data_IF_916031716550
#
_entry.id   IF_916031716550
#
_cell.length_a   1.000
_cell.length_b   1.000
_cell.length_c   1.000
_cell.angle_alpha   90.00
_cell.angle_beta   90.00
_cell.angle_gamma   90.00
#
_symmetry.space_group_name_H-M   'P 1'
#
loop_
_entity.id
_entity.type
_entity.pdbx_description
1 polymer ?
#
# COMPACT_ATOMS: atom_id res chain seq x y z
N UNK A 1 -27.48 -41.33 36.76
CA UNK A 1 -28.05 -40.41 35.98
C UNK A 1 -27.57 -39.04 36.65
N UNK A 2 -26.99 -38.53 37.81
CA UNK A 2 -26.66 -37.22 38.38
C UNK A 2 -25.23 -36.86 37.02
N UNK A 3 -24.43 -37.60 37.03
CA UNK A 3 -23.04 -37.44 36.03
C UNK A 3 -23.28 -36.97 35.02
N UNK A 4 -24.70 -37.50 34.42
CA UNK A 4 -25.36 -37.23 32.52
C UNK A 4 -25.66 -35.34 32.32
N UNK A 5 -26.17 -35.47 33.99
CA UNK A 5 -27.05 -33.93 33.78
C UNK A 5 -26.11 -32.78 33.94
N UNK A 6 -24.92 -33.53 34.74
CA UNK A 6 -23.75 -32.48 34.88
C UNK A 6 -23.42 -32.00 33.71
N UNK A 7 -22.86 -33.20 32.73
CA UNK A 7 -22.10 -32.91 31.29
C UNK A 7 -23.18 -32.26 30.54
N UNK A 8 -24.57 -32.42 29.93
CA UNK A 8 -25.56 -32.02 29.74
C UNK A 8 -25.34 -30.60 30.04
N UNK A 9 -25.17 -30.36 31.22
CA UNK A 9 -25.72 -28.79 31.56
C UNK A 9 -24.39 -27.72 31.07
N UNK A 10 -23.18 -28.91 31.22
CA UNK A 10 -22.35 -28.18 30.61
C UNK A 10 -21.95 -28.05 29.02
N UNK A 11 -22.37 -29.17 28.51
CA UNK A 11 -21.99 -28.75 27.08
C UNK A 11 -23.29 -27.64 26.35
N UNK A 12 -24.96 -27.87 27.55
CA UNK A 12 -25.60 -26.74 26.59
C UNK A 12 -24.90 -25.40 27.29
N UNK A 13 -24.72 -25.22 28.18
CA UNK A 13 -23.59 -23.66 28.87
C UNK A 13 -22.41 -23.99 28.08
N UNK A 14 -21.58 -24.66 27.42
CA UNK A 14 -20.49 -24.47 26.27
C UNK A 14 -21.31 -24.03 24.86
N UNK A 15 -22.14 -25.03 24.99
CA UNK A 15 -22.56 -24.66 22.91
C UNK A 15 -23.42 -22.48 23.27
N UNK A 16 -23.91 -22.51 24.36
CA UNK A 16 -24.50 -21.46 24.36
C UNK A 16 -23.42 -20.27 24.45
N UNK A 17 -22.14 -20.35 25.22
CA UNK A 17 -21.01 -19.70 25.26
C UNK A 17 -20.57 -19.24 24.14
N UNK A 18 -20.81 -20.03 23.23
CA UNK A 18 -19.60 -20.19 21.89
C UNK A 18 -20.34 -19.31 20.81
N UNK A 19 -21.93 -19.97 20.71
CA UNK A 19 -22.94 -19.24 19.96
C UNK A 19 -23.16 -17.77 20.35
N UNK A 20 -23.07 -17.17 21.92
CA UNK A 20 -22.88 -15.75 22.23
C UNK A 20 -21.24 -15.43 21.98
N UNK A 21 -20.60 -15.91 22.07
CA UNK A 21 -19.07 -15.61 21.20
C UNK A 21 -19.17 -14.92 19.84
N UNK A 22 -20.16 -15.00 19.52
CA UNK A 22 -20.23 -13.61 18.40
C UNK A 22 -19.39 -14.30 16.77
N UNK A 23 -19.93 -14.01 16.17
CA UNK A 23 -19.04 -13.83 14.70
C UNK A 23 -18.09 -13.23 14.23
N UNK A 24 -17.19 -12.50 15.44
CA UNK A 24 -16.34 -12.00 14.96
C UNK A 24 -14.75 -12.38 14.86
N UNK A 25 -14.17 -11.69 13.70
CA UNK A 25 -12.92 -12.45 13.58
C UNK A 25 -12.12 -11.91 14.69
N UNK A 26 -11.32 -12.94 14.77
CA UNK A 26 -10.42 -12.60 16.35
C UNK A 26 -9.15 -11.23 15.15
N UNK A 27 -9.09 -10.59 16.10
CA UNK A 27 -7.95 -9.14 15.55
C UNK A 27 -6.76 -9.61 15.07
N UNK A 28 -5.66 -10.66 15.58
CA UNK A 28 -5.22 -11.17 14.18
C UNK A 28 -5.33 -11.54 12.49
N UNK A 29 -6.57 -11.81 12.60
CA UNK A 29 -7.11 -11.86 11.02
C UNK A 29 -7.09 -11.19 10.43
N UNK A 30 -7.71 -9.55 11.37
CA UNK A 30 -8.06 -8.82 10.68
C UNK A 30 -6.57 -8.25 10.22
N UNK A 31 -5.79 -7.77 11.52
CA UNK A 31 -3.94 -7.46 11.03
C UNK A 31 -3.61 -8.29 10.17
N UNK A 32 -3.87 -9.64 9.77
CA UNK A 32 -2.72 -10.40 8.47
C UNK A 32 -3.77 -9.87 7.40
N UNK A 33 -4.58 -9.63 7.57
CA UNK A 33 -5.65 -9.31 6.45
C UNK A 33 -5.47 -8.05 5.78
N UNK A 34 -5.01 -6.95 6.48
CA UNK A 34 -4.34 -5.54 6.16
C UNK A 34 -2.91 -5.48 6.11
N UNK A 35 -2.13 -6.67 6.23
CA UNK A 35 -0.83 -6.90 6.27
C UNK A 35 -0.70 -7.47 4.78
N UNK A 36 -1.57 -8.17 4.55
CA UNK A 36 -1.90 -8.79 3.15
C UNK A 36 -2.31 -7.52 1.95
N UNK A 37 -3.12 -6.80 2.44
CA UNK A 37 -3.95 -5.45 1.62
C UNK A 37 -2.51 -4.82 1.03
N UNK A 38 -1.84 -4.47 2.28
CA UNK A 38 -0.76 -3.35 2.23
C UNK A 38 0.23 -3.97 1.30
N UNK A 39 0.97 -5.08 1.53
CA UNK A 39 1.92 -6.01 0.73
C UNK A 39 1.64 -5.82 -0.58
N UNK A 40 0.39 -6.44 -0.91
CA UNK A 40 0.42 -6.40 -2.56
C UNK A 40 0.15 -5.39 -3.03
N UNK A 41 -0.50 -3.92 -2.10
CA UNK A 41 -0.70 -2.48 -3.05
C UNK A 41 0.67 -1.99 -3.18
N UNK A 42 1.72 -2.38 -2.06
CA UNK A 42 2.84 -2.20 -2.00
C UNK A 42 3.66 -2.70 -3.37
N UNK A 43 3.84 -3.95 -3.74
CA UNK A 43 3.84 -4.42 -5.41
C UNK A 43 3.63 -3.87 -6.22
N UNK A 44 2.07 -3.73 -6.39
CA UNK A 44 1.97 -2.99 -7.31
C UNK A 44 2.38 -1.62 -7.81
N UNK A 45 2.58 -1.19 -6.98
CA UNK A 45 3.27 0.40 -6.86
C UNK A 45 4.59 0.06 -7.14
N UNK A 46 5.59 -0.64 -6.77
CA UNK A 46 7.08 -1.12 -7.44
C UNK A 46 6.76 -1.29 -8.87
N UNK A 47 5.69 -2.32 -9.18
CA UNK A 47 5.81 -3.09 -10.33
C UNK A 47 5.23 -1.71 -11.54
N UNK A 48 4.67 -0.65 -11.26
CA UNK A 48 4.43 0.76 -11.71
C UNK A 48 5.78 1.66 -11.70
N UNK A 49 6.00 1.66 -11.23
CA UNK A 49 7.83 2.26 -10.99
C UNK A 49 8.41 1.63 -12.22
N UNK A 50 8.15 0.32 -12.09
CA UNK A 50 9.15 -0.45 -13.20
C UNK A 50 8.76 -0.56 -14.36
N UNK A 51 7.47 -0.44 -14.53
CA UNK A 51 6.76 -0.13 -16.09
C UNK A 51 7.55 1.40 -16.33
N UNK A 52 7.64 2.42 -15.62
CA UNK A 52 7.58 3.72 -15.89
C UNK A 52 8.84 4.04 -16.26
N UNK A 53 9.44 2.91 -15.64
CA UNK A 53 11.06 2.96 -15.79
C UNK A 53 11.60 2.39 -17.17
N UNK A 54 10.83 1.16 -17.46
CA UNK A 54 10.88 0.15 -18.76
C UNK A 54 10.38 1.12 -19.69
N UNK A 55 9.78 1.94 -19.52
CA UNK A 55 8.77 2.75 -21.20
C UNK A 55 9.40 4.17 -21.44
N UNK A 56 10.31 4.41 -20.44
CA UNK A 56 11.08 5.65 -20.12
C UNK A 56 12.72 5.05 -21.56
N UNK A 57 13.12 3.77 -20.75
CA UNK A 57 14.63 3.27 -21.21
C UNK A 57 13.85 2.87 -22.72
N UNK A 58 12.69 2.67 -23.04
CA UNK A 58 12.98 1.44 -24.68
C UNK A 58 12.47 2.88 -25.33
N UNK A 59 12.23 3.98 -25.12
CA UNK A 59 12.53 5.52 -26.16
C UNK A 59 13.89 5.86 -26.19
N UNK A 60 14.83 5.57 -25.57
CA UNK A 60 16.39 6.38 -25.29
C UNK A 60 16.87 6.04 -27.28
N UNK A 61 18.05 6.84 -27.26
CA UNK A 61 18.41 6.94 -28.80
C UNK A 61 19.42 5.95 -29.09
N UNK A 62 19.45 4.27 -28.67
CA UNK A 62 20.32 3.38 -28.83
C UNK A 62 19.60 2.37 -30.17
N UNK A 63 18.56 3.21 -31.09
CA UNK A 63 17.76 2.38 -31.45
C UNK A 63 18.06 2.89 -33.83
N UNK A 64 19.70 3.33 -33.56
CA UNK A 64 20.51 3.14 -34.92
C UNK A 64 21.20 1.73 -35.09
N UNK A 65 20.76 1.18 -36.11
CA UNK A 65 20.95 -0.38 -36.35
C UNK A 65 20.56 -1.69 -36.12
N UNK A 66 18.70 -1.92 -36.44
CA UNK A 66 18.84 -2.90 -37.20
C UNK A 66 17.05 -2.82 -37.66
N UNK A 67 16.63 -3.51 -38.49
CA UNK A 67 15.04 -3.33 -39.07
C UNK A 67 14.88 -2.13 -39.47
N UNK A 68 14.96 -2.05 -40.85
CA UNK A 68 13.86 -1.30 -41.62
C UNK A 68 13.15 -2.77 -41.92
N UNK A 69 11.53 -2.09 -42.15
CA UNK A 69 10.48 -2.87 -42.55
C UNK A 69 9.56 -2.82 -41.30
N UNK A 70 8.85 -1.93 -40.81
CA UNK A 70 7.11 -2.07 -41.33
C UNK A 70 6.56 -0.83 -40.32
N UNK A 71 6.38 0.70 -40.39
CA UNK A 71 5.40 1.62 -40.24
C UNK A 71 3.99 0.82 -39.43
N UNK A 72 3.86 0.58 -38.16
CA UNK A 72 2.70 0.17 -37.46
C UNK A 72 2.49 1.56 -37.10
N UNK A 73 1.14 1.79 -37.36
CA UNK A 73 0.79 3.18 -36.93
C UNK A 73 0.34 2.76 -34.95
N UNK A 74 1.03 2.01 -34.53
CA UNK A 74 0.56 2.18 -33.40
C UNK A 74 1.47 2.95 -31.83
N UNK A 75 2.80 3.34 -32.87
CA UNK A 75 3.49 4.29 -32.08
C UNK A 75 2.77 5.49 -31.79
N UNK A 76 1.69 5.84 -31.71
CA UNK A 76 1.15 7.62 -31.42
C UNK A 76 0.29 7.23 -30.29
N UNK A 77 0.39 6.20 -29.71
CA UNK A 77 -0.28 5.84 -28.38
C UNK A 77 0.38 6.03 -27.18
N UNK A 78 1.91 5.41 -26.92
CA UNK A 78 2.74 5.88 -26.09
C UNK A 78 2.85 7.07 -25.64
N UNK A 79 3.08 8.01 -25.86
CA UNK A 79 3.11 9.37 -25.20
C UNK A 79 2.28 10.31 -24.59
N UNK A 80 0.66 9.56 -24.69
CA UNK A 80 -0.21 9.97 -23.36
C UNK A 80 -0.37 8.62 -22.13
N UNK A 81 0.07 7.42 -22.13
CA UNK A 81 0.11 6.25 -21.32
C UNK A 81 0.97 6.82 -20.21
N UNK A 82 2.18 7.30 -20.54
CA UNK A 82 3.09 7.67 -19.17
C UNK A 82 2.46 8.47 -18.10
N UNK A 83 2.20 9.26 -18.56
CA UNK A 83 1.30 10.83 -17.65
C UNK A 83 0.22 10.24 -17.40
N UNK A 84 -0.48 9.25 -17.43
CA UNK A 84 -2.10 7.99 -17.00
C UNK A 84 -0.84 7.86 -15.55
N UNK A 85 -0.27 6.77 -16.44
CA UNK A 85 0.70 5.49 -15.41
C UNK A 85 1.26 6.10 -14.15
N UNK A 86 1.96 7.40 -14.06
CA UNK A 86 2.69 8.08 -13.13
C UNK A 86 1.28 8.57 -12.31
N UNK A 87 0.56 9.35 -12.74
CA UNK A 87 -1.02 9.96 -12.22
C UNK A 87 -1.59 8.85 -11.09
N UNK A 88 -1.38 7.37 -11.59
CA UNK A 88 -2.47 6.54 -11.30
C UNK A 88 -1.62 5.96 -10.04
N UNK A 89 0.16 5.72 -10.27
CA UNK A 89 1.09 5.33 -9.10
C UNK A 89 1.06 6.43 -8.07
N UNK A 90 1.01 7.64 -8.46
CA UNK A 90 0.39 8.92 -7.23
C UNK A 90 -0.26 8.62 -6.80
N UNK A 91 -1.78 8.60 -7.05
CA UNK A 91 -2.74 7.95 -6.23
C UNK A 91 -2.53 6.40 -5.29
N UNK A 92 -1.94 5.96 -6.14
CA UNK A 92 -1.90 4.32 -5.14
C UNK A 92 -0.77 4.85 -4.07
N UNK A 93 0.08 5.35 -3.97
CA UNK A 93 1.33 6.49 -3.31
C UNK A 93 0.42 6.53 -2.41
N UNK A 94 -0.55 7.55 -2.40
CA UNK A 94 -1.35 8.01 -1.33
C UNK A 94 -2.35 7.79 -0.70
N UNK A 95 -3.18 6.72 -1.21
CA UNK A 95 -3.90 5.64 -1.01
C UNK A 95 -2.64 4.26 0.14
N UNK A 96 -1.62 3.90 -0.14
CA UNK A 96 -0.51 3.26 0.58
C UNK A 96 0.30 4.22 1.71
N UNK A 97 0.03 5.22 1.57
CA UNK A 97 0.09 6.36 2.93
C UNK A 97 -1.10 6.22 4.09
N UNK A 98 -2.28 6.72 3.50
CA UNK A 98 -3.39 6.93 4.30
C UNK A 98 -3.58 5.28 5.02
N UNK A 99 -2.93 3.91 4.49
CA UNK A 99 -3.48 3.10 5.36
C UNK A 99 -2.08 2.60 6.11
N UNK A 100 -1.06 3.55 6.01
CA UNK A 100 -0.18 3.63 7.20
C UNK A 100 -0.32 4.33 8.26
N UNK A 101 -0.84 5.58 8.18
CA UNK A 101 -1.32 6.42 8.94
C UNK A 101 -2.48 6.02 9.42
N UNK A 102 -3.73 4.93 9.22
CA UNK A 102 -4.82 4.80 10.03
C UNK A 102 -4.08 3.31 10.89
N UNK A 103 -2.86 2.66 10.23
CA UNK A 103 -2.20 1.75 11.16
C UNK A 103 -1.72 2.46 11.91
N UNK A 104 -0.48 3.50 12.20
CA UNK A 104 -0.22 4.36 13.30
C UNK A 104 -1.57 4.86 14.31
N UNK A 105 -2.97 4.96 13.86
CA UNK A 105 -3.65 5.34 14.61
C UNK A 105 -3.98 4.37 15.21
N UNK A 106 -4.00 3.06 14.77
CA UNK A 106 -4.81 1.87 15.92
C UNK A 106 -3.60 1.83 16.87
N UNK A 107 -2.22 1.40 16.14
CA UNK A 107 -1.20 1.43 17.45
C UNK A 107 -1.38 2.31 18.56
N UNK A 108 -1.43 3.42 17.99
CA UNK A 108 -1.40 4.70 18.96
C UNK A 108 -2.58 4.46 20.07
N UNK A 109 -3.74 3.85 19.78
CA UNK A 109 -5.00 3.47 20.47
C UNK A 109 -4.91 2.56 21.42
N UNK A 110 -4.60 1.26 20.71
CA UNK A 110 -4.06 0.16 21.29
C UNK A 110 -2.68 0.23 22.84
N UNK A 111 -1.58 1.02 22.22
CA UNK A 111 -1.47 0.96 23.40
C UNK A 111 -1.75 2.23 24.64
N UNK A 112 -2.35 3.33 23.99
CA UNK A 112 -3.31 3.74 25.41
C UNK A 112 -3.92 2.90 25.87
N UNK A 113 -4.59 2.09 25.31
CA UNK A 113 -5.98 0.97 25.88
C UNK A 113 -4.81 0.33 27.08
N UNK A 114 -3.86 -0.14 26.28
CA UNK A 114 -2.38 -0.87 27.26
C UNK A 114 -2.35 -0.20 28.36
N UNK A 115 -2.19 1.03 28.41
CA UNK A 115 -1.68 1.89 30.18
C UNK A 115 -3.06 1.65 30.77
N UNK A 116 -4.22 1.42 30.73
CA UNK A 116 -5.26 1.29 31.26
C UNK A 116 -5.48 -0.68 31.67
N UNK A 117 -4.65 -1.29 31.12
CA UNK A 117 -4.24 -2.29 31.60
C UNK A 117 -4.77 -3.91 30.47
N UNK A 118 -5.19 -3.31 29.39
CA UNK A 118 -5.65 -4.32 27.85
C UNK A 118 -4.54 -5.06 27.86
N UNK A 119 -4.56 -6.15 27.04
CA UNK A 119 -3.59 -6.74 26.20
C UNK A 119 -2.45 -5.80 25.51
N UNK A 120 -1.35 -5.76 25.05
CA UNK A 120 -0.91 -5.52 24.26
C UNK A 120 0.55 -6.00 23.78
N UNK A 121 0.35 -6.47 22.87
CA UNK A 121 1.13 -7.25 21.87
C UNK A 121 2.10 -7.13 20.73
N UNK A 122 1.80 -5.46 20.38
CA UNK A 122 2.13 -4.77 18.93
C UNK A 122 3.75 -4.31 19.45
N UNK A 123 4.84 -4.78 18.49
CA UNK A 123 6.19 -4.35 18.12
C UNK A 123 5.81 -3.06 16.85
N UNK A 124 6.60 -2.13 17.24
CA UNK A 124 6.61 -1.30 15.99
C UNK A 124 7.47 -1.63 14.69
N UNK A 125 8.58 -2.64 15.02
CA UNK A 125 9.18 -3.42 13.84
C UNK A 125 8.06 -3.46 12.44
N UNK A 126 6.78 -4.04 12.54
CA UNK A 126 6.32 -4.36 11.12
C UNK A 126 5.77 -2.98 11.01
N UNK A 127 5.33 -1.68 11.49
CA UNK A 127 4.90 -0.64 11.33
C UNK A 127 6.32 0.47 10.39
N UNK A 128 7.43 0.41 11.54
CA UNK A 128 8.34 0.47 10.59
C UNK A 128 9.23 0.14 9.50
N UNK A 129 8.61 -0.84 9.27
CA UNK A 129 9.11 -1.69 8.12
C UNK A 129 7.58 -1.29 6.43
N UNK A 130 6.64 -0.96 7.33
CA UNK A 130 5.72 -0.34 6.17
C UNK A 130 6.29 1.04 6.12
N UNK A 131 6.49 2.25 7.34
CA UNK A 131 7.10 3.73 7.01
C UNK A 131 7.99 3.23 5.83
N UNK A 132 9.61 2.60 5.99
CA UNK A 132 10.71 2.36 4.92
C UNK A 132 10.12 2.06 3.56
N UNK A 133 9.69 0.67 3.60
CA UNK A 133 8.87 0.72 2.01
C UNK A 133 8.26 1.61 1.83
N UNK A 134 7.27 2.59 2.31
CA UNK A 134 6.86 3.42 1.64
C UNK A 134 7.46 4.67 1.08
N UNK A 135 8.37 5.21 2.19
CA UNK A 135 9.52 6.43 1.75
C UNK A 135 10.38 5.42 0.08
N UNK A 136 10.71 4.44 0.16
CA UNK A 136 11.63 3.61 -0.49
C UNK A 136 11.29 4.07 -1.90
N UNK A 137 9.87 3.27 -2.06
CA UNK A 137 8.69 3.46 -3.17
C UNK A 137 8.25 4.80 -3.73
N UNK A 138 8.35 5.73 -2.84
CA UNK A 138 8.10 7.49 -2.69
C UNK A 138 9.12 7.98 -3.77
N UNK A 139 10.74 7.54 -3.01
CA UNK A 139 11.48 8.20 -3.85
C UNK A 139 12.15 7.64 -5.18
N UNK A 140 11.81 6.40 -4.98
CA UNK A 140 11.62 5.64 -6.85
C UNK A 140 10.63 6.60 -7.64
N UNK A 141 9.53 6.36 -7.33
CA UNK A 141 8.65 7.46 -7.96
C UNK A 141 9.01 8.94 -8.47
N UNK A 142 9.22 9.41 -7.59
CA UNK A 142 10.02 10.91 -7.30
C UNK A 142 10.96 11.03 -8.52
N UNK A 143 11.93 10.14 -8.65
CA UNK A 143 12.91 9.95 -9.61
C UNK A 143 12.13 9.88 -11.14
N UNK A 144 11.49 8.83 -11.24
CA UNK A 144 10.76 8.78 -12.44
C UNK A 144 10.30 10.07 -13.01
N UNK A 145 9.35 10.62 -11.98
CA UNK A 145 8.67 11.85 -12.19
C UNK A 145 10.06 13.04 -12.50
N UNK A 146 10.46 13.33 -11.90
CA UNK A 146 11.67 13.86 -12.36
C UNK A 146 12.57 13.77 -13.14
N UNK A 147 12.85 12.40 -14.01
CA UNK A 147 13.30 12.11 -14.73
C UNK A 147 12.37 12.42 -16.88
N UNK A 148 11.06 11.87 -16.28
CA UNK A 148 9.84 12.28 -17.12
C UNK A 148 9.35 13.82 -17.50
N UNK A 149 10.16 14.81 -17.02
CA UNK A 149 10.02 15.59 -16.37
C UNK A 149 9.08 16.85 -17.67
N UNK A 150 10.04 16.64 -18.67
CA UNK A 150 9.96 17.13 -20.14
C UNK A 150 8.61 16.43 -20.80
N UNK A 151 7.90 15.42 -20.60
CA UNK A 151 6.59 14.60 -21.09
C UNK A 151 5.69 14.92 -20.15
N UNK A 152 6.01 15.09 -18.92
CA UNK A 152 4.88 15.48 -18.22
C UNK A 152 3.89 16.70 -18.40
N UNK A 153 4.70 18.06 -19.09
CA UNK A 153 4.01 19.31 -19.17
C UNK A 153 4.41 20.34 -18.28
N UNK A 154 3.99 21.58 -18.01
CA UNK A 154 4.12 22.33 -17.48
C UNK A 154 3.74 22.61 -16.08
N UNK A 155 2.51 22.40 -15.99
CA UNK A 155 1.43 22.22 -15.35
C UNK A 155 1.31 21.16 -14.42
N UNK A 156 1.32 19.97 -14.95
CA UNK A 156 1.40 18.63 -13.69
C UNK A 156 2.67 18.14 -12.98
N UNK A 157 3.98 18.53 -13.63
CA UNK A 157 4.71 18.48 -12.71
C UNK A 157 4.85 19.28 -11.26
N UNK A 158 4.38 20.47 -10.99
CA UNK A 158 4.93 21.34 -9.64
C UNK A 158 3.51 20.15 -8.76
N UNK A 159 2.55 20.35 -9.54
CA UNK A 159 1.28 19.83 -8.74
C UNK A 159 1.57 18.38 -8.34
N UNK A 160 2.40 17.61 -9.02
CA UNK A 160 3.02 16.09 -8.72
C UNK A 160 3.78 16.45 -7.26
N UNK A 161 4.99 17.41 -7.39
CA UNK A 161 5.70 17.45 -6.54
C UNK A 161 5.58 18.12 -5.22
N UNK A 162 4.05 19.11 -5.25
CA UNK A 162 3.61 19.20 -4.49
C UNK A 162 2.72 17.98 -3.34
N UNK A 163 2.08 16.64 -4.14
CA UNK A 163 1.68 16.20 -3.47
C UNK A 163 2.89 14.92 -3.00
N UNK A 164 3.96 14.65 -3.22
CA UNK A 164 5.03 14.04 -3.06
C UNK A 164 5.26 14.64 -1.82
N UNK A 165 5.68 16.10 -1.71
CA UNK A 165 5.87 16.83 -0.26
C UNK A 165 4.80 16.50 0.68
N UNK A 166 3.59 16.42 -0.09
CA UNK A 166 2.29 16.44 1.05
C UNK A 166 2.02 14.64 1.77
N UNK A 167 2.58 13.73 1.01
CA UNK A 167 2.98 12.19 1.67
C UNK A 167 4.33 12.47 2.13
N UNK A 168 4.91 13.13 2.15
CA UNK A 168 6.10 12.75 3.39
C UNK A 168 5.95 13.56 4.34
N UNK A 169 5.55 14.69 4.07
CA UNK A 169 5.36 15.78 5.51
C UNK A 169 3.55 15.00 6.29
N UNK A 170 3.38 14.43 5.76
CA UNK A 170 2.21 13.75 6.63
C UNK A 170 2.73 12.28 7.40
N UNK A 171 3.62 11.56 6.65
CA UNK A 171 4.09 10.31 6.98
C UNK A 171 5.24 11.09 8.03
N UNK A 172 6.13 12.07 8.49
CA UNK A 172 6.91 12.87 9.39
C UNK A 172 5.98 13.60 10.27
N UNK A 173 5.17 13.95 10.39
CA UNK A 173 5.10 14.95 11.52
C UNK A 173 4.19 14.01 12.37
N UNK A 174 3.23 12.93 12.09
CA UNK A 174 2.10 12.07 12.85
C UNK A 174 3.26 10.89 13.87
#
# INVERSE_FOLDING_TARGET
LRLVAVLKAILEGEKDAVLKRGHHLPLSFHRRQEELKFSLGLQRLQHRVREIQALRDGEGPGSLHSAGLLLSPMARAAPQELPALILEAVKELEAAKQQVLKRIQIWKRQQQLAGNGALFEENLAPLQKRCESLVEVHFQLHQQVMAASAELGADLLPRLLERFNEVLSSLVKR
#
